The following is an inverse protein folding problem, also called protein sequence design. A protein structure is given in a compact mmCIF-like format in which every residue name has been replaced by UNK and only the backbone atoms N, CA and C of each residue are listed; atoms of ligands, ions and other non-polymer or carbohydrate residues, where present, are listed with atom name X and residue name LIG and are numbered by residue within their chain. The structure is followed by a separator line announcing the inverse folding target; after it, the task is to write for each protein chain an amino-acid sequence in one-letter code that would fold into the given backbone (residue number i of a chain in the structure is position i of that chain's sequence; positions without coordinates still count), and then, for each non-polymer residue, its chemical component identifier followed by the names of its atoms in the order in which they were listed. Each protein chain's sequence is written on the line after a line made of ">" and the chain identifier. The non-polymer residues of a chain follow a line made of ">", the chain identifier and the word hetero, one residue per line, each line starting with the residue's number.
data_IF_301758373573
#
_entry.id   IF_301758373573
#
_cell.length_a   1.000
_cell.length_b   1.000
_cell.length_c   1.000
_cell.angle_alpha   90.00
_cell.angle_beta   90.00
_cell.angle_gamma   90.00
#
_symmetry.space_group_name_H-M   'P 1'
#
loop_
_entity.id
_entity.type
_entity.pdbx_description
1 polymer ?
#
# COMPACT_ATOMS: atom_id res chain seq x y z
N UNK A 1 -20.17 -5.24 5.33
CA UNK A 1 -18.84 -5.63 5.79
C UNK A 1 -17.47 -4.93 5.72
N UNK A 2 -17.28 -4.46 3.95
CA UNK A 2 -16.12 -2.99 3.06
C UNK A 2 -16.40 -2.16 4.68
N UNK A 3 -17.37 -1.19 4.74
CA UNK A 3 -17.84 -0.44 5.09
C UNK A 3 -17.28 0.00 6.51
N UNK A 4 -17.49 -1.44 7.14
CA UNK A 4 -17.14 -1.71 8.35
C UNK A 4 -15.75 -1.96 9.00
N UNK A 5 -15.00 -2.53 7.66
CA UNK A 5 -13.48 -2.74 7.64
C UNK A 5 -13.05 -1.10 7.56
N UNK A 6 -13.29 -0.61 6.69
CA UNK A 6 -12.81 1.00 6.93
C UNK A 6 -12.85 2.06 8.48
N UNK A 7 -13.63 1.08 8.79
CA UNK A 7 -13.95 1.87 10.13
C UNK A 7 -13.26 1.01 11.46
N UNK A 8 -12.27 0.26 10.69
CA UNK A 8 -11.14 -0.07 12.04
C UNK A 8 -12.24 -1.24 12.85
N UNK A 9 -12.96 -2.43 12.31
CA UNK A 9 -13.73 -3.30 13.19
C UNK A 9 -12.85 -4.45 12.65
N UNK A 10 -12.14 -5.00 13.04
CA UNK A 10 -11.12 -6.56 13.40
C UNK A 10 -11.84 -7.25 13.01
N UNK A 11 -13.19 -7.66 13.64
CA UNK A 11 -13.71 -8.61 13.41
C UNK A 11 -14.58 -9.30 12.45
N UNK A 12 -15.00 -8.14 11.00
CA UNK A 12 -15.50 -8.38 10.12
C UNK A 12 -14.26 -8.71 9.08
N UNK A 13 -13.05 -8.97 9.00
CA UNK A 13 -12.14 -9.34 8.24
C UNK A 13 -12.49 -10.57 7.71
N UNK A 14 -12.70 -11.68 9.09
CA UNK A 14 -12.91 -13.23 8.82
C UNK A 14 -14.57 -13.20 8.13
N UNK A 15 -14.86 -12.44 7.91
CA UNK A 15 -16.18 -12.42 7.42
C UNK A 15 -16.19 -12.66 6.38
N UNK A 16 -16.04 -11.04 5.27
CA UNK A 16 -15.20 -10.51 4.68
C UNK A 16 -14.55 -11.34 3.63
N UNK A 17 -13.67 -12.41 4.24
CA UNK A 17 -12.69 -13.12 3.68
C UNK A 17 -13.65 -14.59 2.96
N UNK A 18 -14.41 -14.91 4.42
CA UNK A 18 -15.26 -16.17 3.50
C UNK A 18 -16.02 -15.86 2.17
N UNK A 19 -16.94 -14.09 2.39
CA UNK A 19 -17.20 -14.07 1.51
C UNK A 19 -16.63 -13.57 0.31
N UNK A 20 -15.57 -13.61 0.15
CA UNK A 20 -14.62 -13.38 -1.08
C UNK A 20 -14.22 -14.76 -1.67
N UNK A 21 -14.42 -15.38 -0.47
CA UNK A 21 -13.78 -17.23 -1.00
C UNK A 21 -15.01 -17.83 -1.90
N UNK A 22 -16.79 -17.17 -1.33
CA UNK A 22 -17.80 -17.77 -1.47
C UNK A 22 -18.22 -17.24 -3.38
N UNK A 23 -17.75 -15.85 -3.50
CA UNK A 23 -17.56 -15.26 -4.59
C UNK A 23 -16.69 -15.48 -5.78
N UNK A 24 -15.29 -16.12 -4.86
CA UNK A 24 -14.78 -16.68 -6.45
C UNK A 24 -14.65 -18.12 -6.41
N UNK A 25 -15.77 -18.96 -5.79
CA UNK A 25 -16.11 -20.27 -6.22
C UNK A 25 -17.20 -20.27 -7.01
N UNK A 26 -17.68 -19.06 -6.92
CA UNK A 26 -19.37 -18.95 -7.74
C UNK A 26 -18.76 -18.14 -9.18
N UNK A 27 -17.33 -18.11 -9.31
CA UNK A 27 -17.18 -17.52 -10.57
C UNK A 27 -17.67 -16.18 -10.95
N UNK A 28 -18.34 -15.32 -9.87
CA UNK A 28 -18.94 -14.18 -9.74
C UNK A 28 -18.45 -13.18 -9.72
N UNK A 29 -17.02 -13.16 -9.99
CA UNK A 29 -16.16 -11.46 -9.50
C UNK A 29 -15.57 -11.40 -10.30
N UNK A 30 -15.75 -11.80 -11.70
CA UNK A 30 -15.61 -10.77 -12.86
C UNK A 30 -16.72 -9.88 -13.30
N UNK A 31 -16.22 -8.89 -14.40
CA UNK A 31 -17.23 -7.56 -14.68
C UNK A 31 -17.91 -8.53 -16.14
N UNK A 32 -18.73 -7.28 -16.74
CA UNK A 32 -18.98 -7.63 -17.96
C UNK A 32 -18.24 -8.11 -19.19
N UNK A 33 -17.04 -7.65 -18.90
CA UNK A 33 -16.06 -8.12 -20.17
C UNK A 33 -14.95 -8.89 -19.63
N UNK A 34 -15.31 -9.74 -18.22
CA UNK A 34 -14.84 -10.96 -18.02
C UNK A 34 -13.33 -10.76 -17.42
N UNK A 35 -13.54 -9.62 -17.13
CA UNK A 35 -12.04 -8.86 -16.38
C UNK A 35 -12.13 -8.85 -15.09
N UNK A 36 -11.41 -9.33 -14.17
CA UNK A 36 -10.90 -9.18 -12.89
C UNK A 36 -10.98 -7.50 -12.44
N UNK A 37 -11.87 -6.78 -12.15
CA UNK A 37 -11.65 -5.47 -11.50
C UNK A 37 -10.60 -5.14 -10.44
N UNK A 38 -9.62 -4.23 -11.25
CA UNK A 38 -8.24 -3.84 -10.25
C UNK A 38 -8.26 -3.72 -8.97
N UNK A 39 -9.38 -3.01 -8.17
CA UNK A 39 -9.67 -2.44 -6.71
C UNK A 39 -10.31 -3.57 -6.10
N UNK A 40 -11.28 -4.42 -6.80
CA UNK A 40 -11.70 -5.81 -6.06
C UNK A 40 -10.59 -6.86 -6.17
N UNK A 41 -9.95 -7.08 -6.90
CA UNK A 41 -8.09 -7.67 -6.87
C UNK A 41 -7.31 -7.49 -5.71
N UNK A 42 -7.33 -6.05 -5.48
CA UNK A 42 -6.16 -5.46 -4.14
C UNK A 42 -7.19 -5.82 -3.44
N UNK A 43 -8.18 -5.93 -3.08
CA UNK A 43 -9.22 -6.22 -2.33
C UNK A 43 -8.61 -7.69 -1.27
N UNK A 44 -8.82 -8.47 -2.48
CA UNK A 44 -8.75 -9.49 -2.09
C UNK A 44 -7.51 -10.01 -1.79
N UNK A 45 -6.23 -9.36 -2.25
CA UNK A 45 -4.61 -9.24 -1.39
C UNK A 45 -4.38 -8.63 -0.35
N UNK A 46 -5.17 -7.90 -0.30
CA UNK A 46 -5.16 -7.10 1.48
C UNK A 46 -5.78 -7.69 2.15
N UNK A 47 -7.50 -8.36 2.21
CA UNK A 47 -7.56 -9.00 3.26
C UNK A 47 -6.61 -10.24 3.82
N UNK A 48 -6.32 -10.77 2.71
CA UNK A 48 -5.26 -11.99 2.82
C UNK A 48 -4.18 -11.98 3.32
N UNK A 49 -3.66 -10.82 3.43
CA UNK A 49 -2.37 -10.03 3.99
C UNK A 49 -2.87 -9.74 5.38
N UNK A 50 -4.08 -8.67 5.67
CA UNK A 50 -4.79 -8.78 6.68
C UNK A 50 -4.59 -10.10 8.20
N UNK A 51 -5.42 -11.04 7.12
CA UNK A 51 -5.39 -12.36 8.36
C UNK A 51 -4.06 -13.13 8.09
N UNK A 52 -2.96 -12.73 7.94
CA UNK A 52 -2.03 -13.29 7.45
C UNK A 52 -2.08 -14.82 7.13
N UNK A 53 -2.71 -14.94 5.28
CA UNK A 53 -2.99 -16.35 4.90
C UNK A 53 -1.86 -16.31 3.98
N UNK A 54 -0.89 -16.05 3.74
CA UNK A 54 0.40 -15.89 3.26
C UNK A 54 0.19 -17.14 2.26
N UNK A 55 -0.09 -18.38 2.16
CA UNK A 55 -0.26 -19.42 1.10
C UNK A 55 -1.43 -18.93 0.16
N UNK A 56 -2.45 -19.11 0.68
CA UNK A 56 -3.80 -18.34 0.20
C UNK A 56 -3.65 -17.38 -0.88
N UNK A 57 -2.63 -16.07 -0.01
CA UNK A 57 -2.76 -14.87 -1.15
C UNK A 57 -2.17 -15.45 -2.22
N UNK A 58 -0.94 -16.32 -1.85
CA UNK A 58 0.38 -16.16 -3.06
C UNK A 58 -0.86 -16.78 -3.77
N UNK A 59 -1.53 -17.95 -4.08
CA UNK A 59 -2.16 -19.41 -4.55
C UNK A 59 -3.34 -17.93 -5.82
N UNK A 60 -3.73 -17.45 -4.83
CA UNK A 60 -4.56 -16.35 -5.13
C UNK A 60 -4.18 -15.38 -6.27
N UNK A 61 -2.64 -14.54 -6.51
CA UNK A 61 -1.93 -13.78 -6.64
C UNK A 61 -2.23 -14.84 -8.35
N UNK A 62 -1.28 -15.86 -7.90
CA UNK A 62 -0.89 -16.65 -9.46
C UNK A 62 -1.86 -16.71 -10.22
N UNK A 63 -3.19 -17.31 -9.84
CA UNK A 63 -4.21 -18.21 -10.24
C UNK A 63 -5.34 -16.49 -11.15
N UNK A 64 -5.55 -15.69 -10.20
CA UNK A 64 -6.35 -15.07 -10.76
C UNK A 64 -5.85 -13.61 -11.56
N UNK A 65 -4.26 -13.32 -11.66
CA UNK A 65 -3.54 -12.29 -12.29
C UNK A 65 -3.86 -12.46 -13.33
N UNK A 66 -3.80 -13.67 -14.50
CA UNK A 66 -4.16 -13.46 -15.85
C UNK A 66 -5.41 -12.69 -16.13
N UNK A 67 -6.78 -12.78 -15.32
CA UNK A 67 -7.72 -12.18 -15.58
C UNK A 67 -7.68 -10.68 -15.35
N UNK A 68 -6.77 -10.05 -15.02
CA UNK A 68 -6.41 -8.38 -14.78
C UNK A 68 -5.99 -7.86 -15.96
N UNK A 69 -6.80 -6.67 -16.67
CA UNK A 69 -6.17 -5.82 -17.72
C UNK A 69 -4.66 -6.29 -17.99
N UNK A 70 -4.60 -6.28 -18.96
CA UNK A 70 -3.29 -6.65 -19.89
C UNK A 70 -2.02 -5.08 -19.34
N UNK A 71 -2.25 -4.33 -19.75
CA UNK A 71 -2.03 -2.65 -19.31
C UNK A 71 -1.40 -2.48 -17.55
N UNK A 72 -1.94 -3.13 -17.20
CA UNK A 72 -1.48 -2.82 -15.56
C UNK A 72 -0.88 -4.03 -14.88
N UNK A 73 -1.28 -5.07 -15.42
CA UNK A 73 -1.19 -6.61 -15.00
C UNK A 73 -0.21 -6.81 -14.09
N UNK A 74 1.40 -6.49 -14.87
CA UNK A 74 2.38 -6.54 -14.59
C UNK A 74 2.92 -5.83 -13.37
N UNK A 75 2.41 -4.52 -13.39
CA UNK A 75 2.56 -3.62 -12.59
C UNK A 75 1.76 -4.00 -10.95
N UNK A 76 0.94 -4.52 -11.04
CA UNK A 76 -0.67 -5.19 -10.02
C UNK A 76 0.54 -5.85 -9.96
N UNK A 77 0.12 -7.28 -10.27
CA UNK A 77 1.11 -8.40 -9.57
C UNK A 77 2.55 -7.44 -9.42
N UNK A 78 3.01 -6.89 -9.09
CA UNK A 78 4.44 -6.52 -8.61
C UNK A 78 3.96 -6.03 -7.45
N UNK A 79 3.31 -4.98 -7.43
CA UNK A 79 2.57 -4.36 -6.38
C UNK A 79 2.35 -5.29 -5.24
N UNK A 80 1.50 -6.27 -5.53
CA UNK A 80 0.69 -7.58 -4.73
C UNK A 80 1.69 -8.39 -4.18
N UNK A 81 2.77 -8.57 -4.70
CA UNK A 81 3.89 -9.77 -4.26
C UNK A 81 4.77 -9.00 -3.14
N UNK A 82 5.08 -7.37 -3.73
CA UNK A 82 5.84 -7.20 -2.69
C UNK A 82 4.58 -5.93 -1.25
N UNK A 83 3.29 -6.00 -1.10
CA UNK A 83 2.85 -5.90 -0.05
C UNK A 83 2.77 -7.23 0.61
N UNK A 84 3.06 -8.62 -0.16
CA UNK A 84 2.83 -9.78 0.58
C UNK A 84 3.87 -9.91 1.26
N UNK A 85 4.78 -9.58 0.79
CA UNK A 85 6.67 -10.00 1.42
C UNK A 85 6.40 -8.98 2.30
N UNK A 86 6.35 -7.54 2.08
CA UNK A 86 6.57 -6.63 3.34
C UNK A 86 6.16 -7.00 4.18
N UNK A 87 4.50 -7.47 4.59
CA UNK A 87 4.09 -7.84 5.69
C UNK A 87 4.07 -9.70 6.28
N UNK A 88 5.13 -10.14 5.50
CA UNK A 88 5.99 -11.03 5.98
C UNK A 88 7.48 -10.57 6.36
N UNK A 89 8.17 -9.58 6.33
CA UNK A 89 9.18 -9.15 7.02
C UNK A 89 10.35 -9.25 6.15
N UNK A 90 9.67 -9.71 5.32
CA UNK A 90 10.70 -10.38 3.70
C UNK A 90 11.55 -9.07 2.47
N UNK A 91 12.16 -7.66 3.38
CA UNK A 91 12.24 -6.69 2.86
C UNK A 91 12.60 -6.97 1.53
N UNK A 92 13.79 -7.54 1.15
CA UNK A 92 14.44 -7.73 0.32
C UNK A 92 13.38 -7.96 -0.92
N UNK A 93 12.87 -9.40 -1.03
CA UNK A 93 12.08 -9.48 -1.68
C UNK A 93 10.88 -8.70 -2.17
N UNK A 94 10.41 -7.66 -1.31
CA UNK A 94 9.22 -6.68 -1.27
C UNK A 94 10.51 -5.66 -2.15
N UNK A 95 11.44 -5.52 -2.16
CA UNK A 95 12.11 -4.48 -3.14
C UNK A 95 12.22 -5.33 -4.09
N UNK A 96 12.47 -6.55 -4.50
CA UNK A 96 12.94 -6.78 -5.81
C UNK A 96 11.51 -6.59 -6.74
N UNK A 97 10.32 -7.03 -5.96
CA UNK A 97 9.14 -6.65 -6.82
C UNK A 97 9.24 -5.23 -7.57
N UNK A 98 9.46 -4.66 -6.74
CA UNK A 98 9.62 -3.04 -6.98
C UNK A 98 10.37 -2.65 -7.89
N UNK A 99 11.47 -3.27 -8.32
CA UNK A 99 12.97 -2.89 -9.40
C UNK A 99 12.01 -3.18 -11.26
N UNK A 100 11.53 -3.41 -10.95
CA UNK A 100 11.18 -3.57 -12.47
C UNK A 100 9.43 -2.95 -13.20
N UNK A 101 9.50 -2.42 -11.34
CA UNK A 101 7.82 -1.76 -12.10
C UNK A 101 8.00 -0.67 -12.61
N UNK A 102 7.09 -0.19 -13.69
CA UNK A 102 6.71 0.62 -14.74
C UNK A 102 6.02 1.85 -14.19
N UNK A 103 4.96 2.06 -13.26
CA UNK A 103 4.41 3.14 -13.15
C UNK A 103 3.29 3.08 -14.03
N UNK A 104 2.64 2.60 -14.48
CA UNK A 104 1.53 3.02 -15.39
C UNK A 104 0.81 3.95 -15.25
N UNK A 105 0.63 4.43 -13.91
CA UNK A 105 -0.60 5.43 -13.39
C UNK A 105 -0.25 5.79 -12.32
N UNK A 106 -0.24 7.08 -11.80
CA UNK A 106 -0.69 7.99 -10.31
C UNK A 106 -0.81 7.08 -9.22
N UNK A 107 -1.78 5.92 -9.44
CA UNK A 107 -1.65 5.22 -8.05
C UNK A 107 -0.69 4.14 -7.90
N UNK A 108 -0.60 3.41 -8.80
CA UNK A 108 0.63 2.48 -9.23
C UNK A 108 1.75 3.43 -8.50
N UNK A 109 2.20 4.21 -9.26
CA UNK A 109 3.15 5.04 -8.79
C UNK A 109 3.35 5.61 -7.20
N UNK A 110 2.35 5.90 -6.80
CA UNK A 110 2.17 5.95 -5.32
C UNK A 110 2.30 5.05 -4.50
N UNK A 111 1.95 3.60 -4.97
CA UNK A 111 1.68 2.62 -3.94
C UNK A 111 3.05 1.76 -3.90
N UNK A 112 3.60 2.17 -4.85
CA UNK A 112 4.96 1.83 -4.55
C UNK A 112 6.38 2.52 -4.53
N UNK A 113 6.10 3.77 -4.54
CA UNK A 113 6.84 5.27 -3.73
C UNK A 113 6.65 4.49 -2.03
N UNK A 114 5.27 4.69 -1.98
CA UNK A 114 5.14 4.36 -0.21
C UNK A 114 5.71 3.05 0.19
N UNK A 115 5.40 2.00 -0.59
CA UNK A 115 6.08 0.79 -0.30
C UNK A 115 7.22 0.87 -0.25
N UNK A 116 8.35 1.13 -0.94
CA UNK A 116 9.61 1.50 -0.63
C UNK A 116 9.82 2.40 0.35
N UNK A 117 9.08 3.20 0.78
CA UNK A 117 9.71 4.42 1.77
C UNK A 117 9.63 3.54 3.23
N UNK A 118 8.31 2.80 3.24
CA UNK A 118 7.90 2.06 4.68
C UNK A 118 9.29 0.66 4.46
N UNK A 119 9.55 -0.06 3.49
CA UNK A 119 10.53 -0.66 3.44
C UNK A 119 12.25 -0.30 4.00
N UNK A 120 12.43 1.11 3.11
CA UNK A 120 13.53 1.94 3.73
C UNK A 120 13.61 1.84 5.08
N UNK A 121 12.40 2.66 5.65
CA UNK A 121 12.24 2.82 7.20
C UNK A 121 12.62 1.49 8.02
N UNK A 122 11.94 0.21 7.99
CA UNK A 122 11.98 -0.92 8.26
C UNK A 122 13.58 -1.50 8.30
N UNK A 123 14.44 -1.26 7.15
CA UNK A 123 15.63 -1.81 6.96
C UNK A 123 17.04 -0.62 7.28
N UNK A 124 16.46 0.79 7.98
CA UNK A 124 17.35 1.96 8.35
C UNK A 124 18.25 2.03 7.01
N UNK A 125 17.67 1.89 6.22
CA UNK A 125 18.10 2.77 5.12
C UNK A 125 17.88 4.20 4.30
N UNK A 126 18.31 5.00 5.20
CA UNK A 126 17.75 6.17 5.68
C UNK A 126 18.25 7.36 3.94
N UNK A 127 19.55 7.18 3.22
CA UNK A 127 19.76 7.57 1.93
C UNK A 127 19.08 7.37 1.18
N UNK A 128 18.41 5.78 0.62
CA UNK A 128 17.73 5.20 -0.24
C UNK A 128 16.23 5.97 0.14
N UNK A 129 15.68 6.07 1.34
CA UNK A 129 14.18 6.74 1.71
C UNK A 129 14.13 8.22 1.37
N UNK A 130 15.40 9.12 1.60
CA UNK A 130 15.37 10.66 1.17
C UNK A 130 15.81 10.49 -0.47
N UNK A 131 16.37 9.51 -0.87
CA UNK A 131 16.08 10.00 -2.56
C UNK A 131 14.54 9.51 -2.85
N UNK A 132 14.22 8.29 -2.40
CA UNK A 132 12.88 8.33 -2.90
C UNK A 132 11.64 8.88 -2.42
N UNK A 133 11.66 10.31 -1.26
CA UNK A 133 11.02 11.34 -0.59
C UNK A 133 11.23 12.03 -2.01
N UNK A 134 12.14 12.50 -2.31
CA UNK A 134 12.30 13.69 -2.85
C UNK A 134 12.37 13.52 -4.29
N UNK A 135 12.34 12.03 -5.19
CA UNK A 135 11.73 11.47 -6.20
C UNK A 135 10.14 11.71 -6.56
N UNK A 136 9.50 11.19 -5.22
CA UNK A 136 7.76 11.13 -5.29
C UNK A 136 7.06 12.38 -5.01
N UNK A 137 8.13 13.20 -4.27
CA UNK A 137 7.56 14.85 -4.31
C UNK A 137 7.71 15.39 -5.22
N UNK A 138 8.82 15.17 -6.57
CA UNK A 138 9.15 15.65 -7.89
C UNK A 138 7.90 15.10 -8.73
N UNK A 139 7.67 14.12 -8.38
CA UNK A 139 6.78 13.45 -9.16
C UNK A 139 5.24 13.90 -9.04
N UNK A 140 4.84 13.83 -7.55
CA UNK A 140 3.56 15.19 -7.35
C UNK A 140 3.14 16.10 -8.04
N UNK A 141 4.28 16.56 -7.97
CA UNK A 141 4.32 18.37 -8.00
C UNK A 141 3.98 18.03 -9.47
N UNK A 142 5.03 17.47 -10.28
CA UNK A 142 5.00 17.72 -11.82
C UNK A 142 4.08 17.23 -13.03
N UNK A 143 3.12 16.22 -12.47
CA UNK A 143 1.92 15.57 -12.68
C UNK A 143 0.95 15.97 -12.27
N UNK A 144 0.43 17.15 -13.51
CA UNK A 144 -0.61 17.77 -13.48
C UNK A 144 -2.61 17.27 -13.52
N UNK A 145 -2.06 15.77 -14.03
CA UNK A 145 -3.26 14.66 -14.22
C UNK A 145 -3.40 14.24 -12.71
N UNK A 146 -2.88 14.84 -11.93
CA UNK A 146 -3.15 13.97 -10.07
C UNK A 146 -4.18 14.65 -9.64
N UNK A 147 -5.44 14.31 -9.01
CA UNK A 147 -6.39 15.03 -8.08
C UNK A 147 -5.75 15.87 -7.32
N UNK A 148 -5.55 16.95 -7.10
CA UNK A 148 -5.21 17.81 -5.84
C UNK A 148 -5.39 17.10 -4.62
N UNK A 149 -6.90 16.50 -4.20
CA UNK A 149 -6.67 15.62 -2.76
C UNK A 149 -5.82 14.07 -2.80
N UNK A 150 -5.60 13.63 -3.82
CA UNK A 150 -4.21 12.34 -3.75
C UNK A 150 -2.84 13.25 -3.38
N UNK A 151 -2.51 14.51 -4.40
CA UNK A 151 -1.62 15.20 -4.05
C UNK A 151 -0.84 15.60 -2.52
N UNK A 152 -2.41 16.25 -1.83
CA UNK A 152 -2.48 16.14 -0.31
C UNK A 152 -1.94 14.96 0.33
N UNK A 153 -2.63 13.92 0.36
CA UNK A 153 -2.22 13.02 0.72
C UNK A 153 -0.93 12.68 0.89
N UNK A 154 0.13 12.72 -0.67
CA UNK A 154 0.95 11.91 -0.52
C UNK A 154 1.97 12.94 0.12
N UNK A 155 1.67 14.45 -0.07
CA UNK A 155 2.70 15.27 0.89
C UNK A 155 2.42 15.14 2.02
N UNK A 156 1.24 15.08 2.44
CA UNK A 156 1.02 15.25 4.33
C UNK A 156 2.19 13.37 4.57
N UNK A 157 1.92 12.70 4.03
CA UNK A 157 2.22 11.37 3.84
C UNK A 157 3.76 11.73 4.34
N UNK A 158 4.72 12.36 3.01
CA UNK A 158 6.39 12.73 3.42
C UNK A 158 6.48 13.28 4.68
N UNK A 159 5.20 14.17 5.01
CA UNK A 159 5.97 15.18 6.21
C UNK A 159 6.15 14.43 6.78
N UNK A 160 4.86 13.89 7.71
CA UNK A 160 4.60 12.46 8.77
C UNK A 160 6.30 11.41 8.94
N UNK A 161 6.13 10.88 7.45
CA UNK A 161 7.27 9.97 7.05
C UNK A 161 9.05 10.82 7.49
N UNK A 162 8.80 12.28 7.12
CA UNK A 162 10.31 12.65 7.54
C UNK A 162 10.53 12.90 9.22
N UNK A 163 9.38 13.32 9.38
CA UNK A 163 9.47 13.37 11.51
C UNK A 163 9.44 11.80 11.56
N UNK A 164 9.07 10.44 11.34
CA UNK A 164 9.07 9.14 11.92
C UNK A 164 11.32 9.46 12.05
N UNK A 165 11.38 9.59 10.49
CA UNK A 165 12.57 9.25 9.97
C UNK A 165 13.94 10.24 11.35
N UNK A 166 13.27 11.17 11.43
CA UNK A 166 14.09 12.69 12.65
C UNK A 166 14.10 11.54 13.55
N UNK A 167 13.13 11.27 14.10
CA UNK A 167 12.93 10.51 15.45
C UNK A 167 13.76 9.13 15.54
N UNK A 168 13.99 8.75 14.73
CA UNK A 168 14.71 7.40 14.60
C UNK A 168 16.00 7.27 14.46
N UNK A 169 16.52 8.52 13.84
CA UNK A 169 18.05 9.07 13.63
C UNK A 169 18.42 10.22 14.65
N UNK A 170 18.01 10.52 15.71
CA UNK A 170 18.18 11.21 16.55
C UNK A 170 18.15 12.77 16.41
N UNK A 171 17.84 13.08 15.01
CA UNK A 171 18.09 14.47 14.13
C UNK A 171 16.76 15.33 14.83
N UNK A 172 16.67 16.27 15.18
CA UNK A 172 15.95 17.67 15.55
C UNK A 172 14.85 16.82 17.35
N UNK A 173 14.66 17.94 17.81
CA UNK A 173 13.69 17.42 18.75
C UNK A 173 12.24 17.20 18.24
N UNK A 174 12.25 16.68 17.46
CA UNK A 174 10.89 15.97 16.67
C UNK A 174 10.63 15.26 17.80
N UNK A 175 9.67 14.97 18.41
CA UNK A 175 8.77 13.61 19.45
C UNK A 175 7.64 13.15 18.89
N UNK A 176 7.22 11.97 19.55
CA UNK A 176 5.59 11.43 19.30
C UNK A 176 4.52 12.24 19.16
N UNK A 177 4.50 13.24 20.56
CA UNK A 177 3.53 14.17 20.11
C UNK A 177 3.11 15.03 19.03
N UNK A 178 4.43 15.58 18.55
CA UNK A 178 4.09 16.49 17.54
C UNK A 178 3.75 15.98 15.85
N UNK A 179 4.32 14.65 16.21
CA UNK A 179 3.58 13.64 15.04
C UNK A 179 1.88 13.25 15.63
N UNK A 180 1.81 13.09 16.37
CA UNK A 180 0.26 12.84 16.97
C UNK A 180 -0.43 14.59 16.58
N UNK A 181 0.02 15.38 16.98
CA UNK A 181 -0.52 16.08 16.38
C UNK A 181 -0.64 16.83 14.73
N UNK A 182 0.15 16.63 14.14
CA UNK A 182 0.28 16.57 12.29
C UNK A 182 -0.68 15.72 12.00
N UNK A 183 -0.40 14.64 12.37
CA UNK A 183 -1.85 13.44 12.15
C UNK A 183 -3.11 14.33 12.68
N UNK A 184 -3.41 14.63 13.81
CA UNK A 184 -4.59 15.17 13.89
C UNK A 184 -5.16 16.16 13.34
N UNK A 185 -4.11 17.17 12.97
CA UNK A 185 -4.52 17.91 11.85
C UNK A 185 -4.82 18.15 10.14
N UNK A 186 -4.31 16.78 9.59
CA UNK A 186 -4.30 16.43 8.67
C UNK A 186 -5.07 15.42 8.13
N UNK A 187 -6.23 15.73 9.27
CA UNK A 187 -7.48 14.29 8.94
C UNK A 187 -6.95 13.29 8.02
N UNK A 188 -6.11 12.21 8.75
CA UNK A 188 -5.66 11.25 7.49
C UNK A 188 -6.62 10.17 7.50
N UNK A 189 -7.73 10.33 6.85
CA UNK A 189 -8.60 9.44 6.45
C UNK A 189 -8.41 7.80 6.04
N UNK A 190 -7.57 7.64 5.45
CA UNK A 190 -6.71 6.84 4.17
C UNK A 190 -5.34 6.20 4.30
N UNK A 191 -4.57 6.66 5.93
CA UNK A 191 -3.35 5.79 5.80
C UNK A 191 -3.00 4.44 7.07
N UNK A 192 -3.81 3.93 6.49
CA UNK A 192 -3.44 2.29 7.56
C UNK A 192 -1.69 1.81 7.24
N UNK A 193 -1.15 2.13 6.43
CA UNK A 193 -0.05 2.41 6.15
C UNK A 193 1.06 2.80 7.25
N UNK A 194 0.34 4.25 6.86
CA UNK A 194 1.22 4.94 8.36
C UNK A 194 0.80 5.00 9.23
N UNK A 195 -0.48 3.92 9.76
CA UNK A 195 -0.62 3.63 11.36
C UNK A 195 0.18 1.78 11.31
N UNK A 196 0.26 1.85 10.12
CA UNK A 196 0.90 0.21 10.30
C UNK A 196 2.44 0.54 10.91
N UNK A 197 3.20 1.64 10.54
CA UNK A 197 4.58 2.54 10.90
C UNK A 197 4.83 3.08 12.50
N UNK A 198 3.63 2.92 12.92
CA UNK A 198 3.66 3.44 13.96
C UNK A 198 3.07 2.65 15.67
N UNK A 199 3.05 1.41 14.88
CA UNK A 199 2.63 0.44 15.51
C UNK A 199 3.71 -0.62 15.70
N UNK A 200 4.96 -0.64 15.37
CA UNK A 200 6.17 -1.17 15.48
C UNK A 200 7.28 -0.01 16.17
#
# INVERSE_FOLDING_TARGET
>A
CILRQNQGVKSFNAELFKLYNDILNQNIYLDHKNIFPQTTFRNYVMIGIILRKKVWTEKFIKKYSSELPEDIRGDEVSLSYSKLFFSNKNYEKSLQYLSGFKGMNYLHYSDSSVLKLCTYYETDKYEEAYFEMDKFRHYIRNHNEIPKIHKEYALNFLKIYKMLINIKTGVDGTDLFQIENSMKKIKLKSSLMVLNLLEH
#
